data_IF_852404520750
#
_entry.id   IF_852404520750
#
_cell.length_a   1.000
_cell.length_b   1.000
_cell.length_c   1.000
_cell.angle_alpha   90.00
_cell.angle_beta   90.00
_cell.angle_gamma   90.00
#
_symmetry.space_group_name_H-M   'P 1'
#
loop_
_entity.id
_entity.type
_entity.pdbx_description
1 polymer ?
#
# COMPACT_ATOMS: atom_id res chain seq x y z
N UNK A 1 -11.16 -15.06 -2.28
CA UNK A 1 -11.65 -14.42 -0.84
C UNK A 1 -11.23 -13.07 -1.07
N UNK A 2 -9.95 -12.74 -1.66
CA UNK A 2 -9.16 -11.53 -1.59
C UNK A 2 -10.08 -9.97 -2.46
N UNK A 3 -11.35 -10.64 -3.20
CA UNK A 3 -11.67 -9.63 -4.22
C UNK A 3 -13.45 -9.50 -3.30
N UNK A 4 -13.80 -9.85 -2.38
CA UNK A 4 -15.20 -9.66 -1.44
C UNK A 4 -15.03 -7.66 -1.22
N UNK A 5 -16.24 -7.58 -1.69
CA UNK A 5 -16.52 -6.07 -1.12
C UNK A 5 -17.56 -5.94 -0.22
N UNK A 6 -17.69 -4.90 0.93
CA UNK A 6 -18.50 -4.80 1.38
C UNK A 6 -19.22 -3.49 0.54
N UNK A 7 -20.75 -3.47 1.38
CA UNK A 7 -21.98 -2.63 0.57
C UNK A 7 -21.29 -1.19 -0.07
N UNK A 8 -21.80 -0.95 -1.36
CA UNK A 8 -21.58 0.27 -1.93
C UNK A 8 -20.32 0.27 -2.70
N UNK A 9 -19.65 1.61 -2.75
CA UNK A 9 -18.57 1.66 -3.90
C UNK A 9 -17.16 1.43 -3.05
N UNK A 10 -17.18 0.41 -1.96
CA UNK A 10 -15.68 0.02 -1.57
C UNK A 10 -14.83 -0.92 -1.98
N UNK A 11 -13.62 -0.55 -2.03
CA UNK A 11 -12.55 -1.53 -2.38
C UNK A 11 -12.71 -2.80 -1.75
N UNK A 12 -12.21 -3.66 -2.27
CA UNK A 12 -11.40 -5.13 -1.53
C UNK A 12 -10.35 -5.39 -1.41
N UNK A 13 -9.77 -6.18 -0.33
CA UNK A 13 -8.82 -6.27 0.43
C UNK A 13 -7.42 -6.75 -0.79
N UNK A 14 -7.71 -6.93 -1.75
CA UNK A 14 -6.87 -7.12 -3.09
C UNK A 14 -6.41 -5.70 -3.60
N UNK A 15 -7.36 -5.14 -3.34
CA UNK A 15 -7.37 -3.36 -4.50
C UNK A 15 -6.48 -2.76 -2.79
N UNK A 16 -7.07 -2.71 -1.87
CA UNK A 16 -6.42 -2.28 -0.71
C UNK A 16 -4.63 -2.53 -0.07
N UNK A 17 -4.47 -4.16 -0.23
CA UNK A 17 -3.35 -4.53 -0.18
C UNK A 17 -2.41 -3.84 -1.42
N UNK A 18 -2.57 -4.08 -2.78
CA UNK A 18 -2.08 -3.63 -3.88
C UNK A 18 -1.84 -2.20 -4.14
N UNK A 19 -2.76 -1.24 -3.21
CA UNK A 19 -2.80 0.08 -2.51
C UNK A 19 -1.54 0.36 -1.82
N UNK A 20 -1.65 -0.33 -0.65
CA UNK A 20 -0.42 -0.53 0.12
C UNK A 20 1.43 -0.59 -0.71
N UNK A 21 0.68 -1.52 -1.34
CA UNK A 21 2.53 -2.18 -2.37
C UNK A 21 2.66 -0.67 -3.21
N UNK A 22 2.09 -0.23 -4.04
CA UNK A 22 2.28 1.03 -4.29
C UNK A 22 2.49 2.26 -3.73
N UNK A 23 2.06 2.14 -2.77
CA UNK A 23 2.49 3.52 -2.18
C UNK A 23 4.02 3.55 -1.26
N UNK A 24 4.25 1.83 -0.61
CA UNK A 24 5.68 1.42 -0.39
C UNK A 24 6.63 1.92 -1.61
N UNK A 25 6.82 1.57 -2.46
CA UNK A 25 7.19 1.72 -3.87
C UNK A 25 7.59 2.79 -4.06
N UNK A 26 7.17 4.31 -3.19
CA UNK A 26 7.10 5.72 -3.53
C UNK A 26 7.52 6.12 -2.31
N UNK A 27 7.80 5.58 -1.17
CA UNK A 27 8.79 5.64 0.13
C UNK A 27 10.07 5.05 -0.58
N UNK A 28 10.30 3.52 -1.49
CA UNK A 28 11.36 2.83 -1.83
C UNK A 28 12.31 4.32 -2.77
N UNK A 29 11.64 4.81 -3.84
CA UNK A 29 11.87 5.68 -4.70
C UNK A 29 12.18 7.23 -3.66
N UNK A 30 11.51 7.43 -2.94
CA UNK A 30 11.69 8.66 -1.96
C UNK A 30 13.33 8.73 -1.38
N UNK A 31 13.72 7.57 -1.58
CA UNK A 31 15.26 7.22 -0.56
C UNK A 31 16.31 6.76 -1.95
N UNK A 32 15.87 6.79 -2.97
CA UNK A 32 16.49 6.41 -4.25
C UNK A 32 16.58 4.95 -4.50
N UNK A 33 15.51 3.61 -3.98
CA UNK A 33 15.63 2.69 -4.29
C UNK A 33 15.30 2.45 -5.38
N UNK A 34 14.92 1.10 -6.18
CA UNK A 34 13.97 0.70 -6.83
C UNK A 34 12.63 0.10 -6.53
N UNK A 35 11.40 -0.40 -7.70
CA UNK A 35 10.42 -0.76 -6.79
C UNK A 35 10.49 -2.20 -6.50
N UNK A 36 9.74 -2.64 -5.52
CA UNK A 36 9.68 -3.78 -5.53
C UNK A 36 8.19 -4.44 -5.82
N UNK A 37 7.36 -3.63 -6.31
CA UNK A 37 5.98 -4.04 -6.93
C UNK A 37 5.98 -4.12 -8.65
N UNK A 38 6.68 -5.18 -8.64
CA UNK A 38 7.44 -5.14 -10.30
C UNK A 38 5.90 -6.16 -11.08
N UNK A 39 4.87 -5.51 -11.44
CA UNK A 39 3.43 -5.41 -12.17
C UNK A 39 3.55 -4.60 -13.24
N UNK A 40 3.17 -4.97 -14.29
CA UNK A 40 2.56 -4.18 -15.38
C UNK A 40 0.71 -3.61 -15.26
N UNK A 41 0.14 -4.24 -14.24
CA UNK A 41 -0.64 -3.71 -13.62
C UNK A 41 -0.80 -3.09 -12.45
N UNK A 42 0.54 -2.45 -12.22
CA UNK A 42 0.04 -1.54 -10.97
C UNK A 42 -0.68 -0.20 -10.85
N UNK A 43 -1.05 0.29 -12.01
CA UNK A 43 -1.91 1.06 -12.13
C UNK A 43 -3.12 0.90 -11.48
N UNK A 44 -3.97 -0.69 -11.74
CA UNK A 44 -4.89 -0.62 -10.97
C UNK A 44 -5.03 -0.55 -9.72
N UNK A 45 -4.02 0.03 -8.62
CA UNK A 45 -3.99 0.26 -7.72
C UNK A 45 -3.30 1.73 -7.26
N UNK A 46 -3.61 2.27 -8.15
CA UNK A 46 -3.17 4.08 -7.83
C UNK A 46 -4.78 4.50 -7.62
N UNK A 47 -3.91 5.68 -7.06
CA UNK A 47 -5.03 6.39 -6.39
C UNK A 47 -6.13 6.99 -7.35
N UNK A 48 -7.22 6.90 -7.49
CA UNK A 48 -8.35 7.18 -8.27
C UNK A 48 -8.65 6.17 -9.36
N UNK A 49 -8.16 4.96 -9.17
CA UNK A 49 -8.58 3.75 -9.97
C UNK A 49 -9.94 3.11 -9.92
N UNK A 50 -10.30 2.53 -10.86
CA UNK A 50 -11.44 2.38 -10.94
C UNK A 50 -11.43 0.60 -9.04
N UNK A 51 -12.88 0.68 -8.73
CA UNK A 51 -12.27 -0.62 -8.08
C UNK A 51 -12.71 -2.23 -8.64
N UNK A 52 -11.75 -2.48 -7.61
CA UNK A 52 -11.86 -4.20 -8.26
C UNK A 52 -12.66 -4.78 -7.62
N UNK A 53 -13.68 -5.65 -8.71
CA UNK A 53 -15.31 -5.90 -8.32
C UNK A 53 -15.07 -7.35 -9.31
N UNK A 54 -15.83 -8.04 -8.54
CA UNK A 54 -16.23 -9.57 -9.11
C UNK A 54 -15.05 -10.26 -9.03
N UNK A 55 -15.03 -10.95 -10.48
CA UNK A 55 -13.94 -11.83 -11.41
C UNK A 55 -13.38 -10.51 -11.85
N UNK A 56 -12.54 -9.12 -11.76
CA UNK A 56 -11.89 -8.21 -12.73
C UNK A 56 -10.48 -8.57 -12.40
N UNK A 57 -9.67 -7.65 -12.92
CA UNK A 57 -8.50 -8.39 -13.59
C UNK A 57 -7.73 -7.84 -12.17
N UNK A 58 -6.78 -8.83 -11.63
CA UNK A 58 -6.26 -7.90 -10.32
C UNK A 58 -4.72 -8.84 -10.14
N UNK A 59 -3.79 -8.40 -9.47
CA UNK A 59 -2.70 -8.89 -9.06
C UNK A 59 -2.73 -10.10 -8.27
N UNK A 60 -2.24 -11.13 -8.39
CA UNK A 60 -2.33 -12.39 -7.07
C UNK A 60 -1.89 -11.85 -5.86
N UNK A 61 -2.59 -12.63 -5.00
CA UNK A 61 -2.50 -11.79 -3.79
C UNK A 61 -1.07 -12.00 -2.82
N UNK A 62 -0.21 -13.60 -3.51
CA UNK A 62 0.50 -13.55 -2.99
C UNK A 62 1.89 -12.69 -3.74
N UNK A 63 1.90 -12.51 -4.64
CA UNK A 63 2.60 -11.51 -5.61
C UNK A 63 2.52 -10.14 -4.49
N UNK A 64 1.46 -9.56 -4.39
CA UNK A 64 1.38 -8.48 -3.46
C UNK A 64 1.69 -8.74 -2.21
N UNK A 65 1.55 -9.76 -1.26
CA UNK A 65 2.05 -9.67 -0.27
C UNK A 65 3.77 -10.22 0.03
N UNK A 66 3.90 -10.63 -1.36
CA UNK A 66 6.01 -10.77 -1.16
C UNK A 66 6.22 -9.49 -1.19
N UNK A 67 5.79 -8.38 -2.41
CA UNK A 67 6.43 -6.97 -2.74
C UNK A 67 6.02 -6.24 -1.01
N UNK A 68 4.94 -6.62 -0.25
CA UNK A 68 5.03 -5.70 1.32
C UNK A 68 5.77 -6.35 1.61
N UNK A 69 5.88 -7.54 1.88
CA UNK A 69 7.33 -8.32 2.65
C UNK A 69 8.62 -7.44 2.48
N UNK A 70 8.83 -7.45 1.28
CA UNK A 70 10.26 -7.28 0.57
C UNK A 70 10.30 -5.59 0.65
N UNK A 71 9.66 -5.07 0.51
CA UNK A 71 9.65 -3.21 0.68
C UNK A 71 9.71 -3.07 2.41
N UNK A 72 8.91 -4.09 2.92
CA UNK A 72 8.92 -3.60 4.69
C UNK A 72 10.78 -3.85 4.97
N UNK A 73 11.18 -4.89 4.97
CA UNK A 73 12.76 -5.66 4.58
C UNK A 73 13.59 -4.54 4.80
N UNK A 74 13.39 -3.52 3.35
CA UNK A 74 13.86 -2.48 2.75
C UNK A 74 13.88 -1.79 3.81
N UNK A 75 12.55 -1.43 3.47
CA UNK A 75 12.71 0.35 4.15
C UNK A 75 13.17 -0.19 5.91
N UNK A 76 12.50 -0.97 6.23
CA UNK A 76 13.28 -1.25 8.06
C UNK A 76 14.67 -0.98 8.05
N UNK A 77 15.16 -1.08 7.32
CA UNK A 77 16.72 -1.51 7.41
C UNK A 77 17.30 0.03 7.07
N UNK A 78 17.08 0.37 5.82
CA UNK A 78 17.10 1.64 5.86
C UNK A 78 16.94 2.67 6.88
N UNK A 79 15.93 2.67 7.53
CA UNK A 79 15.50 3.27 8.60
C UNK A 79 16.11 2.91 9.80
N UNK A 80 16.82 1.77 10.21
CA UNK A 80 17.94 1.66 11.36
C UNK A 80 18.92 2.12 11.11
N UNK A 81 19.80 2.25 9.90
CA UNK A 81 21.26 3.01 9.54
C UNK A 81 20.33 4.38 9.39
N UNK A 82 19.77 5.31 8.85
CA UNK A 82 19.11 6.41 9.03
C UNK A 82 19.54 7.63 10.05
N UNK A 83 20.48 8.31 9.70
CA UNK A 83 20.50 9.54 10.48
C UNK A 83 19.72 10.73 10.18
N UNK A 84 19.16 11.55 11.55
CA UNK A 84 18.62 12.53 11.52
C UNK A 84 18.93 13.48 10.50
N UNK A 85 19.79 13.41 9.99
CA UNK A 85 19.86 14.40 9.26
C UNK A 85 19.88 14.14 7.83
N UNK A 86 19.84 12.98 7.35
CA UNK A 86 19.65 12.27 6.29
C UNK A 86 17.65 12.65 6.05
N UNK A 87 16.99 12.17 7.08
CA UNK A 87 15.46 12.28 7.65
C UNK A 87 15.05 14.21 7.24
N UNK A 88 15.69 14.74 7.18
CA UNK A 88 15.45 16.55 7.40
C UNK A 88 16.08 16.75 5.75
N UNK A 89 16.42 15.90 4.90
CA UNK A 89 16.53 16.22 3.43
C UNK A 89 15.36 16.20 3.04
N UNK A 90 15.16 17.48 1.91
CA UNK A 90 14.01 17.85 0.98
C UNK A 90 13.58 16.68 0.39
N UNK A 91 12.34 16.16 0.46
CA UNK A 91 12.04 14.80 -0.44
C UNK A 91 12.40 15.51 -1.84
N UNK A 92 12.35 14.81 -2.88
CA UNK A 92 12.70 14.96 -4.33
C UNK A 92 11.27 15.27 -5.06
N UNK A 93 10.89 16.24 -5.38
CA UNK A 93 9.79 16.39 -5.79
C UNK A 93 9.26 15.41 -6.83
N UNK A 94 9.98 14.75 -7.80
CA UNK A 94 10.05 13.78 -8.85
C UNK A 94 10.13 12.61 -8.88
N UNK A 95 10.26 12.46 -7.88
CA UNK A 95 9.90 10.76 -7.34
C UNK A 95 8.56 9.97 -6.69
N UNK A 96 7.72 11.26 -6.59
CA UNK A 96 6.43 10.63 -6.44
C UNK A 96 5.32 10.80 -7.35
N UNK A 97 4.67 9.81 -8.04
CA UNK A 97 3.88 10.41 -8.88
C UNK A 97 2.68 11.08 -8.51
N UNK A 98 2.63 10.72 -6.80
CA UNK A 98 1.47 11.87 -6.35
C UNK A 98 2.24 13.03 -5.69
N UNK A 99 2.72 13.25 -5.67
CA UNK A 99 4.18 14.86 -5.38
C UNK A 99 4.47 14.49 -3.68
N UNK A 100 5.36 15.19 -3.14
CA UNK A 100 5.57 14.77 -1.83
C UNK A 100 4.47 15.26 -0.79
N UNK A 101 4.65 14.96 0.18
CA UNK A 101 3.54 15.04 1.38
C UNK A 101 4.56 15.74 2.36
N UNK A 102 4.81 17.01 2.17
CA UNK A 102 5.46 17.28 3.25
C UNK A 102 7.01 18.12 2.41
N UNK A 103 8.01 18.69 3.53
CA UNK A 103 9.08 19.34 3.04
C UNK A 103 10.07 18.52 3.02
N UNK A 104 10.42 17.66 3.72
CA UNK A 104 11.17 16.65 4.49
C UNK A 104 11.26 15.15 4.06
N UNK A 105 11.82 14.31 4.04
CA UNK A 105 11.87 12.72 3.94
C UNK A 105 10.79 12.72 4.91
N UNK A 106 11.18 13.10 6.36
CA UNK A 106 10.19 12.55 7.60
C UNK A 106 9.13 12.77 7.64
N UNK A 107 8.74 13.89 7.19
CA UNK A 107 7.34 14.63 6.45
C UNK A 107 6.48 13.71 5.41
N UNK A 108 6.93 13.35 4.60
CA UNK A 108 6.57 12.23 3.35
C UNK A 108 6.61 11.12 4.15
N UNK A 109 7.63 10.54 4.72
CA UNK A 109 6.99 8.91 5.35
C UNK A 109 6.23 8.77 6.54
N UNK A 110 6.35 9.77 7.36
CA UNK A 110 5.16 10.60 8.47
C UNK A 110 3.59 10.20 7.52
N UNK A 111 3.25 11.00 6.69
CA UNK A 111 2.18 11.35 5.89
C UNK A 111 1.98 9.48 5.30
N UNK A 112 2.53 8.97 4.88
CA UNK A 112 2.60 7.40 3.86
C UNK A 112 2.16 6.66 4.85
N UNK A 113 3.35 6.60 5.90
CA UNK A 113 3.14 5.84 7.42
C UNK A 113 1.30 5.65 7.98
N UNK A 114 1.21 7.05 7.88
CA UNK A 114 -0.05 7.34 8.85
C UNK A 114 -1.11 6.83 7.44
N UNK A 115 -0.90 7.05 5.89
CA UNK A 115 -1.84 6.45 5.10
C UNK A 115 -2.29 5.18 5.27
N UNK A 116 -0.89 4.29 5.22
CA UNK A 116 -1.23 2.75 4.95
C UNK A 116 -1.66 2.39 6.05
N UNK A 117 -2.01 3.24 7.43
CA UNK A 117 -2.44 2.82 8.96
C UNK A 117 -4.10 2.65 8.44
N UNK A 118 -4.12 3.95 7.77
CA UNK A 118 -5.58 3.98 7.37
C UNK A 118 -6.20 2.71 6.97
N UNK A 119 -5.94 2.35 5.45
CA UNK A 119 -5.69 1.27 4.70
C UNK A 119 -5.60 0.02 5.74
N UNK A 120 -4.96 0.30 6.18
CA UNK A 120 -5.02 -1.70 6.96
C UNK A 120 -6.02 -1.57 8.13
N UNK A 121 -6.77 0.14 8.72
CA UNK A 121 -7.96 -0.39 9.46
C UNK A 121 -9.36 -1.02 8.49
N UNK A 122 -9.44 -0.13 6.72
CA UNK A 122 -10.40 -1.13 5.71
C UNK A 122 -10.23 -2.46 6.11
N UNK A 123 -8.98 -3.06 6.02
CA UNK A 123 -9.17 -4.51 6.43
C UNK A 123 -10.26 -5.28 7.21
N UNK A 124 -9.75 -5.17 8.69
CA UNK A 124 -10.60 -5.56 9.53
C UNK A 124 -12.43 -5.85 8.92
N UNK A 125 -13.27 -5.02 8.77
CA UNK A 125 -14.28 -5.34 8.20
C UNK A 125 -14.31 -6.48 7.39
N UNK A 126 -13.52 -6.29 6.17
CA UNK A 126 -13.23 -7.03 4.76
C UNK A 126 -13.23 -8.25 5.53
N UNK A 127 -12.04 -8.57 6.60
CA UNK A 127 -11.67 -9.95 7.42
C UNK A 127 -13.04 -10.32 7.82
N UNK A 128 -13.76 -9.38 8.75
CA UNK A 128 -15.53 -10.18 9.17
C UNK A 128 -16.38 -10.24 8.15
N UNK A 129 -16.49 -9.32 7.32
CA UNK A 129 -17.20 -10.40 5.57
C UNK A 129 -16.65 -11.59 5.41
N UNK A 130 -14.98 -11.83 5.13
CA UNK A 130 -15.00 -12.90 4.58
C UNK A 130 -15.36 -14.30 5.57
N UNK A 131 -15.02 -13.87 6.81
CA UNK A 131 -15.26 -14.86 7.83
C UNK A 131 -16.84 -15.60 7.66
N UNK A 132 -17.83 -14.43 7.93
CA UNK A 132 -19.14 -14.29 7.66
C UNK A 132 -19.45 -15.25 5.95
N UNK A 133 -18.89 -14.96 5.21
CA UNK A 133 -19.11 -15.76 3.48
C UNK A 133 -18.88 -16.92 3.72
N UNK A 134 -17.96 -17.47 4.63
CA UNK A 134 -17.04 -18.64 4.56
C UNK A 134 -18.00 -19.87 5.73
N UNK A 135 -19.08 -19.17 6.42
CA UNK A 135 -20.42 -19.46 7.52
C UNK A 135 -19.14 -19.47 8.67
N UNK A 136 -18.18 -18.70 8.97
CA UNK A 136 -17.25 -18.65 10.19
C UNK A 136 -17.85 -17.51 10.50
N UNK A 137 -18.74 -17.12 10.77
CA UNK A 137 -19.05 -15.58 11.15
C UNK A 137 -19.33 -15.67 12.83
N UNK A 138 -20.14 -15.09 13.45
CA UNK A 138 -20.35 -14.71 14.56
C UNK A 138 -22.01 -15.23 13.98
N UNK A 139 -22.81 -16.12 15.43
CA UNK A 139 -24.08 -16.82 15.30
C UNK A 139 -24.86 -15.46 15.84
#
# INVERSE_FOLDING_TARGET
>A
MSILQLPGNSNCMNWILGHIAVYRDVMLMSIGMDWCFRSNSRDLYAYGSDPIVGDGNCIQLEQILESINESFDILNRWLKGASNEILSINTMKDISVFGPKGKSLEENFAHLICHEAIHVGELTPLRELALVSAGKGWK
#
